data_IF_745509035614
#
_entry.id   IF_745509035614
#
_cell.length_a   1.000
_cell.length_b   1.000
_cell.length_c   1.000
_cell.angle_alpha   90.00
_cell.angle_beta   90.00
_cell.angle_gamma   90.00
#
_symmetry.space_group_name_H-M   'P 1'
#
loop_
_entity.id
_entity.type
_entity.pdbx_description
1 polymer ?
#
# COMPACT_ATOMS: atom_id res chain seq x y z
N UNK A 1 23.68 -32.39 -5.86
CA UNK A 1 23.12 -30.77 -6.03
C UNK A 1 23.03 -30.07 -6.89
N UNK A 2 21.77 -29.74 -6.96
CA UNK A 2 21.55 -28.76 -8.43
C UNK A 2 22.67 -27.40 -8.46
N UNK A 3 23.04 -27.08 -9.68
CA UNK A 3 24.01 -26.09 -10.02
C UNK A 3 23.59 -25.01 -9.54
N UNK A 4 24.44 -24.28 -9.01
CA UNK A 4 24.04 -22.97 -8.47
C UNK A 4 23.30 -22.65 -9.75
N UNK A 5 23.86 -22.16 -10.58
CA UNK A 5 23.55 -21.77 -12.05
C UNK A 5 21.96 -21.96 -12.64
N UNK A 6 21.63 -23.36 -12.29
CA UNK A 6 19.93 -23.77 -12.50
C UNK A 6 19.34 -22.98 -11.13
N UNK A 7 19.73 -23.21 -9.95
CA UNK A 7 18.66 -22.57 -8.64
C UNK A 7 18.57 -21.01 -8.78
N UNK A 8 19.60 -20.27 -9.46
CA UNK A 8 19.63 -18.84 -10.14
C UNK A 8 18.26 -18.78 -11.20
N UNK A 9 18.37 -19.21 -12.25
CA UNK A 9 17.83 -19.68 -13.13
C UNK A 9 16.13 -19.59 -12.79
N UNK A 10 16.10 -21.25 -12.19
CA UNK A 10 14.80 -20.82 -11.59
C UNK A 10 13.95 -20.11 -10.47
N UNK A 11 14.91 -19.25 -9.73
CA UNK A 11 14.57 -18.73 -8.41
C UNK A 11 13.83 -17.29 -9.79
N UNK A 12 14.86 -16.69 -10.55
CA UNK A 12 14.59 -15.57 -11.80
C UNK A 12 13.36 -15.62 -12.57
N UNK A 13 13.11 -17.09 -12.65
CA UNK A 13 11.62 -17.53 -13.06
C UNK A 13 10.57 -17.41 -12.60
N UNK A 14 10.77 -17.72 -11.26
CA UNK A 14 9.56 -17.71 -10.28
C UNK A 14 9.13 -15.89 -9.87
N UNK A 15 10.32 -15.20 -9.61
CA UNK A 15 10.71 -14.11 -9.37
C UNK A 15 10.02 -13.39 -10.50
N UNK A 16 9.95 -13.12 -12.00
CA UNK A 16 9.42 -12.78 -13.05
C UNK A 16 7.19 -12.84 -12.51
N UNK A 17 7.50 -14.58 -12.57
CA UNK A 17 5.88 -14.73 -12.02
C UNK A 17 5.10 -13.60 -10.72
N UNK A 18 5.67 -13.42 -9.77
CA UNK A 18 5.33 -13.20 -9.02
C UNK A 18 5.64 -11.32 -9.19
N UNK A 19 6.22 -10.95 -10.06
CA UNK A 19 6.63 -9.68 -10.63
C UNK A 19 4.98 -9.10 -11.00
N UNK A 20 4.59 -7.94 -10.08
CA UNK A 20 3.49 -7.26 -11.14
C UNK A 20 3.10 -7.54 -12.56
N UNK A 21 2.04 -7.58 -13.00
CA UNK A 21 2.14 -7.36 -14.55
C UNK A 21 1.77 -5.86 -14.89
N UNK A 22 3.10 -5.61 -15.16
CA UNK A 22 3.10 -4.01 -15.55
C UNK A 22 2.87 -3.82 -17.07
N UNK A 23 2.29 -5.39 -17.91
CA UNK A 23 1.50 -4.94 -19.03
C UNK A 23 0.39 -6.22 -19.08
N UNK A 24 -0.38 -6.14 -19.35
CA UNK A 24 -1.37 -7.23 -19.31
C UNK A 24 -1.61 -7.42 -20.92
N UNK A 25 -1.08 -9.23 -20.36
CA UNK A 25 -0.96 -10.01 -21.77
C UNK A 25 -2.10 -9.81 -22.99
N UNK A 26 -2.76 -9.56 -22.79
CA UNK A 26 -4.19 -9.73 -23.64
C UNK A 26 -5.41 -8.44 -23.76
N UNK A 27 -5.67 -7.52 -22.85
CA UNK A 27 -6.35 -6.46 -23.64
C UNK A 27 -5.85 -5.12 -23.23
N UNK A 28 -6.73 -4.72 -24.29
CA UNK A 28 -6.96 -3.06 -24.82
C UNK A 28 -6.72 -2.00 -23.84
N UNK A 29 -7.07 -1.86 -22.43
CA UNK A 29 -7.01 -1.70 -21.35
C UNK A 29 -6.41 -0.19 -20.89
N UNK A 30 -6.12 1.12 -21.30
CA UNK A 30 -5.60 2.18 -20.55
C UNK A 30 -5.63 2.42 -19.86
N UNK A 31 -4.96 2.63 -19.05
CA UNK A 31 -4.99 3.81 -18.05
C UNK A 31 -5.45 2.97 -16.36
N UNK A 32 -6.36 3.98 -15.58
CA UNK A 32 -6.50 3.26 -14.00
C UNK A 32 -7.44 1.91 -14.27
N UNK A 33 -7.84 1.30 -15.18
CA UNK A 33 -8.65 0.35 -15.31
C UNK A 33 -7.76 -0.61 -14.93
N UNK A 34 -6.05 -0.82 -15.09
CA UNK A 34 -5.17 -1.58 -14.63
C UNK A 34 -4.94 -2.01 -14.04
N UNK A 35 -4.93 -1.16 -12.50
CA UNK A 35 -4.71 -1.37 -11.51
C UNK A 35 -5.85 -1.62 -10.42
N UNK A 36 -7.26 -1.73 -11.30
CA UNK A 36 -8.60 -1.73 -10.26
C UNK A 36 -8.25 -1.99 -9.09
N UNK A 37 -7.82 -3.69 -9.12
CA UNK A 37 -7.42 -4.07 -7.34
C UNK A 37 -6.67 -3.14 -6.61
N UNK A 38 -5.54 -2.82 -7.07
CA UNK A 38 -4.38 -2.50 -6.29
C UNK A 38 -4.96 -1.03 -5.69
N UNK A 39 -6.52 0.09 -6.76
CA UNK A 39 -6.36 1.04 -6.64
C UNK A 39 -7.53 1.03 -5.35
N UNK A 40 -8.69 -0.18 -5.58
CA UNK A 40 -9.46 -0.49 -4.89
C UNK A 40 -8.89 -1.01 -3.48
N UNK A 41 -7.97 -1.74 -3.00
CA UNK A 41 -7.24 -1.61 -1.64
C UNK A 41 -6.86 -0.99 -1.28
N UNK A 42 -5.72 -0.16 -1.71
CA UNK A 42 -5.07 1.08 -1.77
C UNK A 42 -5.92 1.99 -1.10
N UNK A 43 -7.39 2.65 -1.89
CA UNK A 43 -8.14 3.41 -1.24
C UNK A 43 -8.67 3.07 -0.08
N UNK A 44 -8.84 1.83 0.19
CA UNK A 44 -9.73 1.69 1.83
C UNK A 44 -8.86 1.61 2.65
N UNK A 45 -7.60 1.52 2.54
CA UNK A 45 -5.95 1.80 3.53
C UNK A 45 -6.07 3.43 3.92
N UNK A 46 -6.28 4.30 2.32
CA UNK A 46 -5.79 5.47 2.63
C UNK A 46 -7.20 6.47 3.55
N UNK A 47 -8.52 5.93 3.18
CA UNK A 47 -9.54 6.19 4.13
C UNK A 47 -9.34 5.86 5.49
N UNK A 48 -8.78 4.77 5.85
CA UNK A 48 -8.48 4.03 7.57
C UNK A 48 -7.11 4.93 7.94
N UNK A 49 -6.48 5.67 6.97
CA UNK A 49 -5.38 6.37 7.96
C UNK A 49 -5.72 8.01 8.13
N UNK A 50 -6.73 8.23 7.13
CA UNK A 50 -6.83 9.60 7.38
C UNK A 50 -8.20 9.66 8.33
N UNK A 51 -8.77 8.95 8.24
CA UNK A 51 -10.39 8.17 9.91
C UNK A 51 -9.14 8.81 11.07
N UNK A 52 -7.74 7.73 10.89
CA UNK A 52 -7.09 7.37 12.28
C UNK A 52 -6.66 8.76 12.92
N UNK A 53 -6.23 9.18 11.58
CA UNK A 53 -5.05 10.92 12.05
C UNK A 53 -6.33 11.90 11.97
N UNK A 54 -7.38 12.01 11.68
CA UNK A 54 -8.37 12.67 12.11
C UNK A 54 -8.97 12.78 13.69
N UNK A 55 -9.21 11.23 14.27
CA UNK A 55 -9.07 11.16 15.64
C UNK A 55 -8.10 11.40 16.22
N UNK A 56 -6.86 11.09 16.07
CA UNK A 56 -5.74 11.07 16.96
C UNK A 56 -5.79 13.09 16.99
N UNK A 57 -5.91 13.77 16.00
CA UNK A 57 -5.71 15.24 16.15
C UNK A 57 -7.20 15.88 16.62
N UNK A 58 -7.81 15.13 16.91
CA UNK A 58 -8.80 16.04 17.75
C UNK A 58 -8.35 15.13 19.57
N UNK A 59 -8.11 14.64 19.43
CA UNK A 59 -7.55 14.35 20.97
C UNK A 59 -6.46 15.37 21.17
N UNK A 60 -5.74 15.22 20.36
CA UNK A 60 -4.20 16.54 20.76
C UNK A 60 -4.85 17.73 20.95
N UNK A 61 -5.73 17.87 20.38
CA UNK A 61 -6.37 18.84 20.69
C UNK A 61 -7.21 19.51 21.59
N UNK A 62 -7.72 18.28 21.84
CA UNK A 62 -8.63 18.13 23.69
C UNK A 62 -7.64 18.59 24.48
N UNK A 63 -6.58 17.59 24.45
CA UNK A 63 -5.56 17.36 25.63
C UNK A 63 -5.14 19.10 25.47
N UNK A 64 -4.48 19.84 24.56
CA UNK A 64 -3.76 20.45 24.30
C UNK A 64 -4.60 21.50 24.96
N UNK A 65 -6.24 22.32 24.77
CA UNK A 65 -6.45 22.90 25.55
C UNK A 65 -6.71 22.81 27.17
N UNK A 66 -6.92 20.67 27.41
CA UNK A 66 -6.84 20.86 29.29
C UNK A 66 -5.79 21.61 29.66
N UNK A 67 -4.88 21.15 28.89
CA UNK A 67 -3.08 21.60 29.92
C UNK A 67 -3.44 22.81 29.75
N UNK A 68 -3.31 23.55 28.88
CA UNK A 68 -3.48 25.11 28.92
C UNK A 68 -4.26 25.96 29.82
N UNK A 69 -5.27 25.17 30.13
CA UNK A 69 -6.94 25.19 31.27
C UNK A 69 -5.74 25.19 32.33
N UNK A 70 -5.27 24.21 32.74
CA UNK A 70 -4.83 23.81 33.85
C UNK A 70 -3.37 24.34 34.05
N UNK A 71 -2.19 25.00 33.34
CA UNK A 71 -1.22 25.15 33.40
C UNK A 71 -0.99 26.90 33.71
N UNK A 72 -2.29 27.13 32.74
CA UNK A 72 -2.67 29.13 33.00
C UNK A 72 -3.51 29.01 34.37
#
# INVERSE_FOLDING_TARGET
MKSLTRYFGEVRSELQKASWPWIPKNKGEKGFKRFKELTDSTVVVFIAMMLLGAFVSLWDLILFNIIKLLTN
#
